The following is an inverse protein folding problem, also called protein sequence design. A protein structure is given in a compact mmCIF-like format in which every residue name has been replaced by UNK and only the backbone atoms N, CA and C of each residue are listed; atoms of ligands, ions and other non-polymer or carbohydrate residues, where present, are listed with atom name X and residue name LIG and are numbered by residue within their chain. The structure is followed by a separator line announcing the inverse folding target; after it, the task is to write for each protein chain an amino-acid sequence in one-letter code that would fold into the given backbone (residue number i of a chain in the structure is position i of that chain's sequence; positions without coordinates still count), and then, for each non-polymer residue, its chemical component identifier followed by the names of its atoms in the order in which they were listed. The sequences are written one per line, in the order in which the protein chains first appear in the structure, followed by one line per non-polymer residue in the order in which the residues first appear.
data_IF_416604983157
#
_entry.id   IF_416604983157
#
_cell.length_a   1.000
_cell.length_b   1.000
_cell.length_c   1.000
_cell.angle_alpha   90.00
_cell.angle_beta   90.00
_cell.angle_gamma   90.00
#
_symmetry.space_group_name_H-M   'P 1'
#
loop_
_entity.id
_entity.type
_entity.pdbx_description
1 polymer ?
#
# COMPACT_ATOMS: atom_id res chain seq x y z
N UNK A 1 19.64 1.72 -56.78
CA UNK A 1 20.85 2.55 -56.60
C UNK A 1 20.97 2.67 -54.92
N UNK A 2 22.27 2.40 -54.51
CA UNK A 2 22.13 1.67 -52.83
C UNK A 2 22.92 3.15 -52.20
N UNK A 3 22.59 3.63 -51.26
CA UNK A 3 22.42 4.59 -50.59
C UNK A 3 22.92 3.71 -49.23
N UNK A 4 24.37 3.75 -48.78
CA UNK A 4 24.95 3.32 -47.40
C UNK A 4 24.57 4.48 -46.86
N UNK A 5 23.76 4.21 -45.41
CA UNK A 5 23.40 4.86 -44.59
C UNK A 5 24.38 4.77 -43.41
N UNK A 6 25.11 5.96 -43.82
CA UNK A 6 25.80 6.03 -42.29
C UNK A 6 25.78 5.71 -41.20
N UNK A 7 26.53 5.14 -40.42
CA UNK A 7 26.63 4.60 -39.23
C UNK A 7 26.53 6.06 -38.05
N UNK A 8 27.02 6.75 -38.57
CA UNK A 8 27.02 8.03 -37.79
C UNK A 8 25.81 8.55 -37.77
N UNK A 9 24.57 8.36 -38.42
CA UNK A 9 23.56 8.83 -37.85
C UNK A 9 22.46 8.11 -36.51
N UNK A 10 23.84 7.44 -35.64
CA UNK A 10 23.18 6.11 -35.02
C UNK A 10 24.05 6.88 -33.16
N UNK A 11 24.84 8.23 -33.70
CA UNK A 11 25.69 8.55 -33.26
C UNK A 11 25.08 9.29 -31.51
N UNK A 12 25.26 9.04 -30.63
CA UNK A 12 24.67 9.89 -29.29
C UNK A 12 25.32 11.08 -29.63
N UNK A 13 24.21 12.17 -29.74
CA UNK A 13 25.00 13.73 -29.65
C UNK A 13 25.83 13.89 -28.85
N UNK A 14 27.04 14.51 -29.14
CA UNK A 14 28.66 14.69 -28.55
C UNK A 14 28.13 15.91 -27.39
N UNK A 15 28.26 15.58 -25.85
CA UNK A 15 28.03 16.12 -25.23
C UNK A 15 27.97 17.53 -25.45
N UNK A 16 27.18 18.44 -24.97
CA UNK A 16 27.75 19.90 -24.63
C UNK A 16 28.47 19.92 -23.59
N UNK A 17 29.73 20.86 -24.04
CA UNK A 17 30.87 21.33 -23.02
C UNK A 17 30.07 22.37 -21.95
N UNK A 18 29.19 21.64 -21.60
CA UNK A 18 28.65 22.77 -19.97
C UNK A 18 29.58 23.43 -19.45
N UNK A 19 30.82 22.88 -19.18
CA UNK A 19 32.27 22.83 -18.33
C UNK A 19 33.13 23.56 -18.16
N UNK A 20 33.08 24.32 -19.43
CA UNK A 20 34.68 25.08 -20.07
C UNK A 20 34.97 26.37 -19.65
N UNK A 21 34.15 26.48 -18.53
CA UNK A 21 34.31 27.73 -17.43
C UNK A 21 35.44 27.75 -16.22
N UNK A 22 36.18 27.42 -15.83
CA UNK A 22 36.96 27.64 -14.77
C UNK A 22 36.43 28.47 -13.56
N UNK A 23 35.62 29.41 -13.79
CA UNK A 23 35.57 30.09 -12.30
C UNK A 23 33.98 30.50 -12.53
N UNK A 24 33.47 30.29 -11.43
CA UNK A 24 31.98 30.66 -11.03
C UNK A 24 32.51 31.39 -9.90
N UNK A 25 31.03 32.47 -10.30
CA UNK A 25 30.84 33.88 -9.49
C UNK A 25 30.21 33.53 -8.14
N UNK A 26 30.67 33.05 -7.01
CA UNK A 26 30.14 33.52 -5.58
C UNK A 26 29.09 33.11 -5.40
N UNK A 27 27.65 33.85 -6.29
CA UNK A 27 26.54 34.10 -5.54
C UNK A 27 25.41 32.76 -5.86
N UNK A 28 25.64 32.30 -7.25
CA UNK A 28 25.00 31.05 -7.06
C UNK A 28 24.96 29.56 -6.54
N UNK A 29 24.65 29.20 -5.54
CA UNK A 29 25.26 28.28 -4.68
C UNK A 29 25.04 26.60 -5.48
N UNK A 30 24.67 26.62 -6.47
CA UNK A 30 23.93 25.25 -6.97
C UNK A 30 24.72 25.06 -8.38
N UNK A 31 24.88 24.40 -8.54
CA UNK A 31 25.36 24.06 -10.15
C UNK A 31 24.65 24.18 -11.11
N UNK A 32 24.63 24.36 -12.44
CA UNK A 32 24.17 24.97 -13.34
C UNK A 32 22.63 24.05 -13.71
N UNK A 33 23.22 22.81 -13.17
CA UNK A 33 22.19 21.44 -13.58
C UNK A 33 20.84 21.99 -12.63
N UNK A 34 20.67 22.58 -11.80
CA UNK A 34 19.75 22.42 -11.15
C UNK A 34 18.42 23.01 -11.69
N UNK A 35 18.73 23.86 -12.91
CA UNK A 35 18.21 24.67 -13.43
C UNK A 35 17.75 24.08 -15.07
N UNK A 36 18.11 22.98 -15.09
CA UNK A 36 18.00 22.16 -15.59
C UNK A 36 17.35 21.56 -16.02
N UNK A 37 16.31 21.42 -17.26
CA UNK A 37 14.97 20.14 -17.11
C UNK A 37 15.46 18.82 -16.74
N UNK A 38 14.58 17.70 -16.51
CA UNK A 38 14.70 16.39 -16.21
C UNK A 38 15.01 15.60 -17.47
N UNK A 39 14.73 16.48 -18.42
CA UNK A 39 14.62 15.46 -20.32
C UNK A 39 15.71 16.21 -20.52
N UNK A 40 16.89 16.81 -19.89
CA UNK A 40 18.59 16.97 -20.28
C UNK A 40 18.95 16.44 -19.67
N UNK A 41 19.19 16.05 -18.21
CA UNK A 41 19.49 15.57 -17.19
C UNK A 41 19.53 13.69 -17.85
N UNK A 42 18.71 13.14 -18.12
CA UNK A 42 18.84 11.92 -18.51
C UNK A 42 18.97 11.80 -19.94
N UNK A 43 19.80 11.06 -20.54
CA UNK A 43 19.73 11.02 -22.34
C UNK A 43 18.78 9.87 -22.38
N UNK A 44 17.62 10.30 -22.84
CA UNK A 44 16.56 9.99 -23.64
C UNK A 44 16.44 9.56 -24.69
N UNK A 45 17.03 8.42 -25.20
CA UNK A 45 17.31 8.44 -27.31
C UNK A 45 15.78 8.99 -27.25
N UNK A 46 16.30 9.33 -28.91
CA UNK A 46 14.85 10.42 -29.34
C UNK A 46 13.84 8.85 -29.74
N UNK A 47 12.86 8.66 -29.05
CA UNK A 47 12.18 7.52 -30.03
C UNK A 47 12.47 7.22 -31.12
N UNK A 48 11.85 6.14 -31.62
CA UNK A 48 12.07 5.94 -33.07
C UNK A 48 10.78 6.72 -33.87
N UNK A 49 11.01 8.00 -34.69
CA UNK A 49 9.60 8.22 -35.12
C UNK A 49 9.19 7.28 -35.82
N UNK A 50 8.05 7.05 -35.58
CA UNK A 50 6.91 5.67 -36.49
C UNK A 50 6.83 4.74 -35.98
N UNK A 51 7.80 4.15 -34.61
CA UNK A 51 7.96 2.70 -34.40
C UNK A 51 6.24 2.83 -33.31
N UNK A 52 5.58 3.43 -32.86
CA UNK A 52 4.57 3.18 -32.15
C UNK A 52 3.13 3.93 -32.95
N UNK A 53 2.49 3.46 -33.18
CA UNK A 53 0.93 3.57 -33.14
C UNK A 53 0.31 3.78 -31.98
N UNK A 54 -0.18 4.43 -31.49
CA UNK A 54 -0.85 5.43 -29.72
C UNK A 54 -2.24 5.16 -30.48
N UNK A 55 -3.20 4.15 -30.32
CA UNK A 55 -4.50 4.44 -30.26
C UNK A 55 -4.93 3.89 -28.58
N UNK A 56 -6.71 4.35 -28.75
CA UNK A 56 -7.81 4.35 -27.62
C UNK A 56 -8.51 3.21 -27.59
N UNK A 57 -9.45 3.78 -28.11
CA UNK A 57 -10.64 2.29 -27.87
C UNK A 57 -10.77 1.64 -29.21
N UNK A 58 -11.87 0.80 -29.51
CA UNK A 58 -12.64 0.42 -30.59
C UNK A 58 -13.22 1.48 -31.44
N UNK A 59 -13.83 1.31 -32.49
CA UNK A 59 -14.61 2.27 -33.32
C UNK A 59 -15.70 2.07 -32.85
N UNK A 60 -16.72 3.06 -32.47
CA UNK A 60 -18.24 2.92 -32.40
C UNK A 60 -18.18 2.73 -30.11
N UNK A 61 -16.85 2.39 -29.68
CA UNK A 61 -16.90 2.37 -28.46
C UNK A 61 -16.55 3.70 -27.46
N UNK A 62 -17.69 3.99 -26.55
CA UNK A 62 -17.45 5.51 -26.04
C UNK A 62 -16.13 5.61 -24.93
N UNK A 63 -15.35 6.68 -25.44
CA UNK A 63 -13.50 6.48 -24.54
C UNK A 63 -13.65 6.64 -22.96
N UNK A 64 -15.12 7.10 -22.80
CA UNK A 64 -15.41 7.61 -21.26
C UNK A 64 -16.78 7.00 -20.92
N UNK A 65 -16.76 5.55 -20.24
CA UNK A 65 -17.72 4.78 -19.80
C UNK A 65 -18.11 5.24 -18.37
N UNK A 66 -19.00 5.84 -17.92
CA UNK A 66 -19.73 6.45 -16.60
C UNK A 66 -19.70 4.86 -15.90
N UNK A 67 -19.45 4.58 -14.71
CA UNK A 67 -19.99 3.53 -13.70
C UNK A 67 -21.66 3.31 -13.50
N UNK A 68 -22.02 4.46 -13.67
CA UNK A 68 -23.41 4.09 -13.75
C UNK A 68 -24.24 3.50 -14.72
N UNK A 69 -24.73 2.79 -15.20
CA UNK A 69 -25.16 2.46 -16.69
C UNK A 69 -26.14 3.74 -17.51
N UNK A 70 -25.86 4.47 -17.13
CA UNK A 70 -26.36 5.90 -17.57
C UNK A 70 -25.04 6.56 -18.05
N UNK A 71 -25.36 7.66 -19.37
CA UNK A 71 -24.64 8.32 -19.91
C UNK A 71 -24.32 9.67 -18.83
N UNK A 72 -24.90 9.42 -18.30
CA UNK A 72 -24.84 10.77 -16.78
C UNK A 72 -24.19 10.32 -15.72
N UNK A 73 -23.68 10.91 -15.14
CA UNK A 73 -22.84 10.50 -13.41
C UNK A 73 -23.76 11.35 -12.63
N UNK A 74 -24.46 11.22 -12.02
CA UNK A 74 -25.22 12.63 -10.97
C UNK A 74 -24.47 12.77 -10.07
N UNK A 75 -23.10 11.85 -9.85
CA UNK A 75 -22.01 12.53 -8.61
C UNK A 75 -20.88 13.20 -9.51
N UNK A 76 -21.09 13.50 -10.70
CA UNK A 76 -20.65 14.96 -11.22
C UNK A 76 -21.94 15.76 -11.73
N UNK A 77 -22.33 16.62 -10.97
CA UNK A 77 -23.05 17.76 -11.29
C UNK A 77 -22.98 18.26 -12.95
N UNK A 78 -21.54 19.02 -12.96
CA UNK A 78 -21.03 19.28 -13.84
C UNK A 78 -20.47 19.00 -15.14
N UNK A 79 -20.81 17.37 -15.14
CA UNK A 79 -19.94 16.42 -16.11
C UNK A 79 -18.96 16.50 -16.98
N UNK A 80 -17.94 16.92 -15.71
CA UNK A 80 -16.54 17.54 -16.39
C UNK A 80 -15.73 16.31 -16.60
N UNK A 81 -16.01 15.34 -17.06
CA UNK A 81 -15.23 14.02 -17.06
C UNK A 81 -15.16 13.50 -18.58
N UNK A 82 -15.46 14.16 -19.17
CA UNK A 82 -15.76 13.90 -20.54
C UNK A 82 -14.83 14.81 -21.13
N UNK A 83 -13.44 14.91 -21.33
CA UNK A 83 -12.24 15.73 -20.96
C UNK A 83 -12.13 15.99 -22.99
N UNK A 84 -12.83 16.74 -23.47
CA UNK A 84 -12.62 17.41 -25.05
C UNK A 84 -13.85 17.57 -26.06
N UNK A 85 -13.51 17.90 -27.02
CA UNK A 85 -14.58 17.79 -27.85
C UNK A 85 -15.12 16.71 -28.74
N UNK A 86 -16.28 16.62 -29.45
CA UNK A 86 -17.04 15.52 -29.27
C UNK A 86 -16.54 14.65 -30.23
N UNK A 87 -16.21 13.58 -30.43
CA UNK A 87 -15.37 12.55 -31.34
C UNK A 87 -16.24 11.73 -31.65
N UNK A 88 -16.56 11.65 -33.43
CA UNK A 88 -17.59 11.10 -33.95
C UNK A 88 -16.88 9.59 -33.89
N UNK A 89 -15.80 9.26 -34.04
CA UNK A 89 -15.11 7.74 -34.37
C UNK A 89 -15.71 7.06 -32.56
N UNK A 90 -15.56 7.85 -32.02
CA UNK A 90 -16.22 7.11 -30.42
C UNK A 90 -17.90 7.11 -30.41
N UNK A 91 -18.67 7.23 -30.93
CA UNK A 91 -19.71 7.31 -30.91
C UNK A 91 -20.28 6.20 -31.43
N UNK A 92 -21.53 5.65 -30.02
CA UNK A 92 -22.34 4.17 -30.15
C UNK A 92 -23.17 4.24 -31.47
N UNK A 93 -23.60 4.90 -31.58
CA UNK A 93 -25.12 5.43 -32.24
C UNK A 93 -24.49 5.40 -34.22
N UNK A 94 -22.79 5.71 -34.27
CA UNK A 94 -22.25 5.57 -35.66
C UNK A 94 -21.55 4.18 -35.67
N UNK A 95 -21.02 3.74 -35.01
CA UNK A 95 -20.56 2.38 -34.91
C UNK A 95 -20.78 1.96 -35.99
N UNK A 96 -22.24 1.70 -36.80
CA UNK A 96 -22.57 0.39 -38.09
C UNK A 96 -22.38 1.63 -39.06
N UNK A 97 -22.57 2.75 -39.35
CA UNK A 97 -22.30 3.45 -40.21
C UNK A 97 -20.30 2.94 -40.28
N UNK A 98 -19.75 3.40 -39.63
CA UNK A 98 -18.25 3.41 -39.47
C UNK A 98 -17.83 1.98 -39.93
N UNK A 99 -18.40 0.72 -39.63
CA UNK A 99 -18.14 -0.52 -39.68
C UNK A 99 -18.54 -0.88 -40.92
N UNK A 100 -19.38 -0.15 -41.94
CA UNK A 100 -19.87 -0.81 -43.76
C UNK A 100 -18.10 -0.63 -44.06
N UNK A 101 -17.42 -1.79 -44.81
CA UNK A 101 -16.56 -2.19 -45.38
C UNK A 101 -16.09 -1.55 -46.11
N UNK A 102 -17.14 -0.48 -46.86
CA UNK A 102 -16.48 0.59 -47.84
C UNK A 102 -15.53 2.11 -46.53
N UNK A 103 -16.36 2.38 -46.07
CA UNK A 103 -16.33 3.01 -44.53
C UNK A 103 -15.34 2.50 -44.23
N UNK A 104 -15.38 1.82 -43.74
CA UNK A 104 -14.08 1.12 -42.80
C UNK A 104 -12.32 1.39 -43.71
N UNK A 105 -12.79 0.56 -44.90
CA UNK A 105 -11.35 0.74 -45.63
C UNK A 105 -10.89 2.11 -45.58
N UNK A 106 -11.67 3.46 -46.43
CA UNK A 106 -11.77 4.46 -46.02
C UNK A 106 -11.16 5.31 -44.56
N UNK A 107 -11.56 4.81 -43.78
CA UNK A 107 -11.03 5.04 -42.44
C UNK A 107 -9.63 4.63 -42.02
N UNK A 108 -9.01 3.25 -42.78
CA UNK A 108 -7.76 2.99 -42.46
C UNK A 108 -6.78 4.07 -43.45
N UNK A 109 -7.00 3.61 -44.61
CA UNK A 109 -6.40 4.30 -45.49
C UNK A 109 -5.74 5.77 -44.92
N UNK A 110 -7.20 6.84 -44.43
CA UNK A 110 -6.95 8.10 -44.00
C UNK A 110 -6.37 8.06 -42.77
N UNK A 111 -5.61 6.72 -42.51
CA UNK A 111 -5.16 6.88 -41.03
C UNK A 111 -5.29 7.22 -40.18
N UNK A 112 -6.88 6.85 -39.80
CA UNK A 112 -7.79 7.45 -38.64
C UNK A 112 -8.10 6.20 -37.51
N UNK A 113 -7.70 4.85 -38.23
CA UNK A 113 -7.72 3.20 -37.39
C UNK A 113 -6.31 3.02 -38.09
N UNK A 114 -6.95 1.68 -36.75
CA UNK A 114 -5.89 0.29 -37.07
C UNK A 114 -6.74 -0.36 -37.91
N UNK A 115 -5.57 -1.48 -38.52
CA UNK A 115 -6.28 -2.44 -39.18
C UNK A 115 -6.97 -3.36 -38.22
N UNK A 116 -6.92 -3.85 -37.00
CA UNK A 116 -7.70 -4.09 -36.26
C UNK A 116 -9.35 -2.79 -35.95
N UNK A 117 -9.01 -1.81 -35.95
CA UNK A 117 -10.38 -1.13 -35.73
C UNK A 117 -10.33 -0.24 -34.59
N UNK A 118 -8.71 -0.17 -34.40
CA UNK A 118 -8.79 0.84 -33.34
C UNK A 118 -8.53 2.35 -33.47
N UNK A 119 -8.75 3.18 -32.95
CA UNK A 119 -8.90 4.70 -33.19
C UNK A 119 -6.97 4.92 -33.26
N UNK A 120 -6.48 5.67 -33.88
CA UNK A 120 -5.45 5.92 -33.73
C UNK A 120 -5.81 7.81 -32.81
N UNK A 121 -4.30 7.72 -32.07
CA UNK A 121 -4.65 9.20 -31.23
C UNK A 121 -3.08 9.74 -31.70
N UNK A 122 -3.34 11.30 -30.86
CA UNK A 122 -2.20 12.22 -30.30
C UNK A 122 -1.77 11.80 -28.94
N UNK A 123 -0.31 11.47 -28.85
CA UNK A 123 0.26 11.56 -26.98
C UNK A 123 -0.71 12.29 -26.19
N UNK A 124 -1.21 13.90 -26.80
CA UNK A 124 -1.79 14.57 -25.57
C UNK A 124 -3.33 13.43 -25.25
N UNK A 125 -3.99 12.74 -26.25
CA UNK A 125 -5.09 12.40 -26.30
C UNK A 125 -4.92 10.98 -25.40
N UNK A 126 -3.44 10.03 -25.95
CA UNK A 126 -3.37 8.73 -25.03
C UNK A 126 -3.17 9.21 -23.93
N UNK A 127 -2.21 10.16 -23.27
CA UNK A 127 -1.86 10.58 -22.03
C UNK A 127 -3.72 10.70 -20.91
N UNK A 128 -4.33 11.38 -21.46
CA UNK A 128 -5.92 11.85 -20.61
C UNK A 128 -6.38 10.22 -20.84
N UNK A 129 -6.72 9.44 -21.84
CA UNK A 129 -7.25 8.72 -22.23
C UNK A 129 -6.24 7.51 -20.86
N UNK A 130 -5.30 7.34 -20.80
CA UNK A 130 -4.66 6.32 -19.71
C UNK A 130 -4.80 6.72 -18.18
N UNK A 131 -5.04 8.16 -18.00
CA UNK A 131 -5.31 9.11 -17.11
C UNK A 131 -6.62 8.71 -16.63
N UNK A 132 -7.93 8.99 -17.46
CA UNK A 132 -9.09 8.21 -17.39
C UNK A 132 -9.19 6.65 -16.91
N UNK A 133 -8.50 6.10 -17.52
CA UNK A 133 -8.85 4.62 -17.27
C UNK A 133 -8.05 4.02 -15.58
N UNK A 134 -7.08 4.76 -15.22
CA UNK A 134 -6.44 4.64 -13.94
C UNK A 134 -7.62 5.56 -13.08
N UNK A 135 -8.21 6.42 -13.28
CA UNK A 135 -9.42 6.99 -12.52
C UNK A 135 -10.01 6.11 -12.33
N UNK A 136 -10.84 5.30 -13.17
CA UNK A 136 -11.69 4.26 -13.12
C UNK A 136 -11.16 3.31 -12.62
N UNK A 137 -9.99 2.61 -12.61
CA UNK A 137 -9.60 1.11 -11.68
C UNK A 137 -9.71 2.12 -10.67
N UNK A 138 -9.16 2.66 -10.29
CA UNK A 138 -9.23 3.21 -8.71
C UNK A 138 -10.91 3.52 -8.02
N UNK A 139 -11.46 4.24 -8.80
CA UNK A 139 -12.69 4.34 -8.16
C UNK A 139 -13.63 2.70 -8.28
N UNK A 140 -13.37 2.19 -9.31
CA UNK A 140 -13.91 0.74 -9.23
C UNK A 140 -13.35 0.29 -7.76
N UNK A 141 -12.35 -0.31 -8.12
CA UNK A 141 -11.54 -1.03 -6.64
C UNK A 141 -12.70 -0.08 -5.41
N UNK A 142 -12.35 0.87 -5.60
CA UNK A 142 -13.06 1.75 -4.13
C UNK A 142 -14.65 1.41 -3.72
N UNK A 143 -14.99 1.42 -4.94
CA UNK A 143 -16.56 0.73 -4.61
C UNK A 143 -16.83 -0.44 -4.73
N UNK A 144 -15.74 -1.44 -4.92
CA UNK A 144 -16.30 -3.18 -4.87
C UNK A 144 -15.13 -2.85 -2.99
N UNK A 145 -14.31 -2.14 -2.99
CA UNK A 145 -14.12 -2.97 -1.13
C UNK A 145 -15.14 -1.99 -0.63
N UNK A 146 -16.19 -0.99 -1.01
CA UNK A 146 -17.38 -0.13 0.31
C UNK A 146 -18.22 -1.56 -0.21
N UNK A 147 -18.61 -2.10 -0.88
CA UNK A 147 -19.95 -3.09 -1.00
C UNK A 147 -19.37 -4.44 -0.01
N UNK A 148 -17.99 -5.07 -0.46
CA UNK A 148 -17.98 -5.63 0.28
C UNK A 148 -17.84 -5.79 2.20
N UNK A 149 -17.27 -4.58 2.39
CA UNK A 149 -17.17 -3.90 3.69
C UNK A 149 -18.65 -3.84 3.94
N UNK A 150 -20.01 -3.38 3.64
CA UNK A 150 -20.99 -3.68 3.64
C UNK A 150 -22.16 -4.97 3.43
N UNK A 151 -21.56 -5.94 2.94
CA UNK A 151 -21.76 -7.47 2.80
C UNK A 151 -21.04 -7.80 4.35
N UNK A 152 -19.94 -7.88 4.59
CA UNK A 152 -19.21 -8.20 5.64
C UNK A 152 -20.02 -7.36 7.46
N UNK A 153 -20.68 -6.29 7.19
CA UNK A 153 -20.92 -5.46 8.20
C UNK A 153 -22.85 -6.31 8.28
N UNK A 154 -23.25 -6.40 7.04
CA UNK A 154 -24.56 -6.96 7.31
C UNK A 154 -24.11 -8.90 7.34
N UNK A 155 -23.59 -9.69 6.99
CA UNK A 155 -23.23 -10.94 7.11
C UNK A 155 -22.88 -10.59 8.86
N UNK A 156 -22.26 -9.68 9.72
CA UNK A 156 -21.87 -9.75 11.29
C UNK A 156 -22.91 -9.11 11.65
N UNK A 157 -24.16 -8.26 11.52
CA UNK A 157 -25.81 -7.96 11.84
C UNK A 157 -26.25 -9.11 11.92
N UNK A 158 -26.67 -10.23 10.28
CA UNK A 158 -27.42 -11.65 10.38
C UNK A 158 -26.62 -12.60 11.39
N UNK A 159 -25.60 -12.34 11.80
CA UNK A 159 -24.91 -13.19 12.64
C UNK A 159 -25.26 -12.95 14.03
N UNK A 160 -25.26 -12.03 14.28
CA UNK A 160 -25.27 -10.91 15.58
C UNK A 160 -27.21 -11.03 16.01
N UNK A 161 -27.84 -11.21 15.03
CA UNK A 161 -29.07 -11.28 15.09
C UNK A 161 -29.86 -13.03 15.65
N UNK A 162 -29.07 -13.99 14.62
CA UNK A 162 -29.10 -15.11 14.75
C UNK A 162 -28.74 -15.62 15.35
N UNK A 163 -27.33 -15.33 16.43
CA UNK A 163 -26.88 -15.90 17.14
C UNK A 163 -27.22 -16.28 18.26
N UNK A 164 -28.12 -15.46 18.92
CA UNK A 164 -28.83 -15.23 20.01
C UNK A 164 -30.42 -16.17 20.18
N UNK A 165 -30.98 -16.56 19.21
CA UNK A 165 -31.67 -17.72 18.34
C UNK A 165 -31.34 -19.04 18.58
N UNK A 166 -29.81 -18.95 17.78
CA UNK A 166 -29.03 -20.30 17.69
C UNK A 166 -28.96 -20.68 19.27
N UNK A 167 -28.37 -19.92 19.90
CA UNK A 167 -27.84 -20.34 21.43
C UNK A 167 -29.09 -20.45 22.68
N UNK A 168 -30.11 -19.78 22.50
CA UNK A 168 -31.49 -20.07 23.03
C UNK A 168 -31.79 -21.69 22.52
N UNK A 169 -32.27 -21.80 21.23
CA UNK A 169 -32.46 -23.15 20.93
C UNK A 169 -31.41 -24.66 21.22
N UNK A 170 -29.88 -24.28 21.46
CA UNK A 170 -29.01 -24.90 21.81
C UNK A 170 -29.35 -25.12 23.07
N UNK A 171 -29.48 -24.34 23.99
CA UNK A 171 -29.86 -23.80 25.54
C UNK A 171 -30.49 -25.04 26.20
N UNK A 172 -31.97 -24.81 24.96
CA UNK A 172 -33.25 -25.55 25.44
C UNK A 172 -33.33 -27.01 24.90
N UNK A 173 -32.38 -27.45 23.96
CA UNK A 173 -31.74 -28.54 23.63
C UNK A 173 -31.18 -29.19 24.31
N UNK A 174 -29.87 -28.50 25.18
CA UNK A 174 -29.13 -28.81 26.03
C UNK A 174 -29.77 -29.19 27.81
N UNK A 175 -30.55 -28.41 27.92
CA UNK A 175 -31.54 -28.20 29.14
C UNK A 175 -32.73 -29.71 28.62
N UNK A 176 -32.69 -30.51 27.62
CA UNK A 176 -33.61 -31.16 27.04
C UNK A 176 -32.88 -32.46 27.63
N UNK A 177 -31.68 -32.13 27.11
CA UNK A 177 -30.67 -33.65 27.18
C UNK A 177 -30.05 -33.58 28.64
N UNK A 178 -30.10 -32.58 29.95
CA UNK A 178 -29.72 -32.99 31.08
C UNK A 178 -30.41 -32.86 31.76
N UNK A 179 -31.84 -33.61 31.33
CA UNK A 179 -32.78 -34.30 32.38
C UNK A 179 -32.35 -35.26 32.86
N UNK A 180 -31.88 -36.07 31.70
CA UNK A 180 -31.49 -37.79 32.56
C UNK A 180 -30.16 -37.99 33.12
N UNK A 181 -29.16 -36.52 33.02
CA UNK A 181 -28.18 -36.85 34.11
C UNK A 181 -27.42 -35.48 34.64
N UNK A 182 -26.74 -35.76 35.88
CA UNK A 182 -26.24 -34.34 36.35
C UNK A 182 -25.18 -33.57 35.48
N UNK A 183 -25.17 -32.51 35.79
CA UNK A 183 -24.24 -31.85 34.84
C UNK A 183 -22.72 -31.92 35.53
N UNK A 184 -21.94 -32.42 34.79
CA UNK A 184 -20.22 -31.98 34.87
C UNK A 184 -20.27 -30.32 35.89
N UNK A 185 -19.22 -30.47 36.88
CA UNK A 185 -18.91 -28.99 37.54
C UNK A 185 -17.77 -28.48 36.44
N UNK A 186 -17.57 -29.00 35.27
CA UNK A 186 -16.27 -28.74 34.99
C UNK A 186 -16.32 -27.43 33.48
N UNK A 187 -17.69 -26.81 33.44
CA UNK A 187 -18.02 -25.92 32.26
C UNK A 187 -18.58 -24.58 33.23
N UNK A 188 -17.59 -24.41 34.28
CA UNK A 188 -18.69 -23.13 34.87
C UNK A 188 -17.94 -21.77 34.29
N UNK A 189 -16.40 -22.46 34.48
CA UNK A 189 -15.01 -21.15 34.79
C UNK A 189 -14.80 -21.09 33.24
N UNK A 190 -14.61 -21.81 32.19
CA UNK A 190 -14.65 -21.33 30.87
C UNK A 190 -16.00 -20.58 30.41
N UNK A 191 -17.41 -20.50 30.84
CA UNK A 191 -18.30 -19.66 30.95
C UNK A 191 -18.13 -18.66 31.21
N UNK A 192 -17.40 -18.46 32.33
CA UNK A 192 -17.43 -16.90 33.73
C UNK A 192 -15.66 -16.05 32.50
N UNK A 193 -15.01 -17.11 32.05
CA UNK A 193 -13.75 -16.51 31.35
C UNK A 193 -14.79 -15.73 29.79
N UNK A 194 -15.56 -16.67 29.28
CA UNK A 194 -15.73 -16.14 28.27
C UNK A 194 -17.01 -14.95 28.46
N UNK A 195 -17.52 -14.75 29.52
CA UNK A 195 -18.65 -13.68 30.30
C UNK A 195 -17.51 -12.31 30.25
N UNK A 196 -16.48 -12.71 31.05
CA UNK A 196 -15.51 -11.85 31.56
C UNK A 196 -14.21 -11.08 30.35
N UNK A 197 -14.26 -11.66 29.18
CA UNK A 197 -13.56 -11.47 27.39
C UNK A 197 -14.67 -10.15 26.86
N UNK A 198 -15.93 -11.02 27.15
CA UNK A 198 -16.68 -10.12 26.26
C UNK A 198 -17.05 -8.53 26.97
N UNK A 199 -17.19 -8.95 28.48
CA UNK A 199 -17.58 -7.58 29.38
C UNK A 199 -16.00 -6.54 29.04
N UNK A 200 -14.63 -7.41 29.16
CA UNK A 200 -13.54 -6.30 28.21
C UNK A 200 -13.69 -5.88 27.10
N UNK A 201 -14.17 -6.66 26.42
CA UNK A 201 -14.34 -6.02 24.75
C UNK A 201 -15.50 -4.98 25.16
N UNK A 202 -15.96 -5.20 25.02
CA UNK A 202 -17.34 -4.14 25.55
C UNK A 202 -16.27 -2.63 26.10
N UNK A 203 -15.54 -3.16 27.88
CA UNK A 203 -14.85 -1.89 28.13
C UNK A 203 -13.83 -1.06 27.31
N UNK A 204 -13.06 -2.21 26.48
CA UNK A 204 -11.59 -1.65 25.85
C UNK A 204 -12.90 -0.74 24.84
N UNK A 205 -13.93 -0.97 23.80
CA UNK A 205 -14.70 -0.02 23.07
C UNK A 205 -15.11 1.11 23.89
N UNK A 206 -15.90 0.92 24.46
CA UNK A 206 -16.06 2.25 25.32
C UNK A 206 -14.81 3.16 25.76
N UNK A 207 -13.68 2.93 26.34
CA UNK A 207 -12.77 3.20 26.46
C UNK A 207 -12.07 4.02 25.02
N UNK A 208 -11.92 3.46 23.81
CA UNK A 208 -11.89 3.63 22.58
C UNK A 208 -12.43 4.98 22.34
N UNK A 209 -13.94 4.47 22.34
CA UNK A 209 -14.59 5.71 21.70
C UNK A 209 -14.75 7.28 22.99
N UNK A 210 -13.99 7.07 24.11
CA UNK A 210 -13.86 7.90 25.11
C UNK A 210 -12.47 8.67 24.66
N UNK A 211 -11.43 7.72 24.45
CA UNK A 211 -10.03 8.30 24.11
C UNK A 211 -10.50 8.88 22.35
N UNK A 212 -11.24 8.30 21.92
CA UNK A 212 -11.26 9.02 20.60
C UNK A 212 -12.15 10.87 20.51
N UNK A 213 -13.14 10.34 21.83
CA UNK A 213 -14.01 11.98 22.04
C UNK A 213 -13.21 13.13 22.36
N UNK A 214 -12.05 12.86 23.31
CA UNK A 214 -10.58 13.12 23.87
C UNK A 214 -9.90 14.22 23.33
N UNK A 215 -9.42 13.08 22.16
CA UNK A 215 -8.41 13.78 21.43
C UNK A 215 -9.50 14.53 20.24
N UNK A 216 -10.29 14.22 19.49
CA UNK A 216 -11.69 15.83 19.04
C UNK A 216 -11.91 16.46 19.48
N UNK A 217 -11.58 16.71 21.15
CA UNK A 217 -11.94 17.66 21.91
C UNK A 217 -10.73 18.87 21.81
N UNK A 218 -9.67 17.87 22.24
CA UNK A 218 -8.03 18.02 22.19
C UNK A 218 -7.49 18.82 20.74
N UNK A 219 -7.96 18.54 19.78
CA UNK A 219 -7.76 18.72 18.45
C UNK A 219 -8.47 20.08 18.46
N UNK A 220 -9.51 20.53 18.51
CA UNK A 220 -10.49 21.83 18.43
C UNK A 220 -9.56 23.11 19.24
N UNK A 221 -9.44 22.38 20.43
CA UNK A 221 -8.45 23.41 21.50
C UNK A 221 -7.01 23.75 20.77
N UNK A 222 -6.31 22.46 20.32
CA UNK A 222 -5.64 23.24 19.80
C UNK A 222 -6.07 23.99 18.38
N UNK A 223 -6.75 23.69 17.41
CA UNK A 223 -7.23 24.76 16.31
C UNK A 223 -7.33 26.18 16.80
N UNK A 224 -8.33 26.12 17.79
CA UNK A 224 -8.89 27.33 18.87
C UNK A 224 -7.85 28.46 19.08
N UNK A 225 -6.79 27.16 19.77
CA UNK A 225 -5.11 28.24 20.63
C UNK A 225 -4.53 28.80 19.43
N UNK A 226 -4.81 28.32 18.13
CA UNK A 226 -3.90 28.53 16.92
C UNK A 226 -4.86 29.11 16.23
N UNK A 227 -5.76 29.66 16.01
CA UNK A 227 -6.61 30.19 15.23
C UNK A 227 -6.06 31.79 16.29
N UNK A 228 -6.12 31.58 17.58
CA UNK A 228 -6.21 33.04 18.88
C UNK A 228 -4.59 33.52 18.50
N UNK A 229 -3.71 32.73 18.29
CA UNK A 229 -2.46 33.20 18.21
C UNK A 229 -2.23 33.84 16.71
N UNK A 230 -2.48 33.10 15.52
CA UNK A 230 -3.11 33.89 14.02
C UNK A 230 -3.02 35.00 14.31
N UNK A 231 -4.45 35.59 15.10
CA UNK A 231 -5.21 36.59 15.37
C UNK A 231 -4.58 37.85 16.20
N UNK A 232 -3.71 37.26 17.26
CA UNK A 232 -3.18 38.16 17.80
C UNK A 232 -1.36 38.58 17.26
N UNK A 233 -0.99 37.77 16.04
CA UNK A 233 -0.19 37.90 14.91
C UNK A 233 -0.56 38.81 14.05
N UNK A 234 -1.65 38.46 13.38
CA UNK A 234 -2.76 39.81 12.67
C UNK A 234 -1.99 41.03 13.46
N UNK A 235 -2.86 41.24 14.77
CA UNK A 235 -3.04 42.63 15.98
C UNK A 235 -1.59 43.17 15.81
N UNK A 236 -0.56 42.38 16.38
CA UNK A 236 1.01 42.60 16.01
C UNK A 236 1.54 43.42 14.90
N UNK A 237 0.96 43.16 13.67
CA UNK A 237 1.30 43.37 12.58
C UNK A 237 0.86 44.84 11.97
N UNK A 238 -0.69 44.45 12.42
CA UNK A 238 -1.35 46.08 12.00
C UNK A 238 -1.01 47.27 13.08
N UNK A 239 -0.93 46.70 14.69
CA UNK A 239 0.09 47.60 15.46
C UNK A 239 1.43 48.51 15.18
N UNK A 240 1.86 47.51 14.48
CA UNK A 240 3.48 47.97 13.89
C UNK A 240 3.57 48.77 12.45
N UNK A 241 2.14 48.46 12.16
CA UNK A 241 1.94 49.67 10.33
C UNK A 241 1.32 51.04 10.98
N UNK A 242 0.24 50.82 12.24
CA UNK A 242 -0.01 52.41 12.83
C UNK A 242 1.13 52.64 13.72
N UNK A 243 2.14 52.15 14.39
CA UNK A 243 3.26 52.67 14.89
C UNK A 243 4.13 53.02 13.88
N UNK A 244 4.41 52.51 12.50
CA UNK A 244 5.48 53.22 11.74
C UNK A 244 4.66 54.68 11.31
N UNK A 245 3.64 54.59 10.66
CA UNK A 245 2.39 55.94 10.59
C UNK A 245 2.60 56.49 12.05
N UNK A 246 2.32 56.80 12.83
CA UNK A 246 2.97 57.70 14.30
C UNK A 246 3.93 57.73 13.80
N UNK A 247 5.15 57.28 13.73
CA UNK A 247 6.82 57.43 13.51
C UNK A 247 7.05 58.58 12.69
N UNK A 248 6.07 58.76 11.42
CA UNK A 248 6.23 59.71 10.06
C UNK A 248 5.53 60.76 10.74
N UNK A 249 4.42 60.92 11.53
CA UNK A 249 3.91 61.85 11.86
C UNK A 249 4.32 62.44 12.85
N UNK A 250 5.15 61.99 13.57
CA UNK A 250 5.52 62.73 14.83
C UNK A 250 7.32 63.12 14.38
N UNK A 251 7.81 62.92 13.29
CA UNK A 251 9.02 63.14 13.06
C UNK A 251 8.92 64.93 12.32
N UNK A 252 7.50 65.28 12.12
CA UNK A 252 7.05 66.48 11.72
C UNK A 252 7.21 67.64 12.59
N UNK A 253 6.72 67.41 14.19
CA UNK A 253 6.81 68.20 15.03
C UNK A 253 7.82 68.04 15.82
N UNK A 254 9.20 67.59 16.02
CA UNK A 254 10.00 67.50 16.82
C UNK A 254 11.66 68.80 16.55
N UNK A 255 10.96 69.71 16.24
CA UNK A 255 11.92 70.80 16.13
C UNK A 255 11.28 71.39 17.23
N UNK A 256 11.86 72.81 18.10
CA UNK A 256 11.09 73.16 19.21
C UNK A 256 11.03 71.80 20.53
N UNK A 257 11.87 71.85 21.33
CA UNK A 257 12.27 72.79 22.76
C UNK A 257 13.18 72.31 23.21
N UNK A 258 13.77 73.14 23.96
CA UNK A 258 14.92 73.12 25.06
C UNK A 258 14.57 73.35 26.75
N UNK A 259 15.18 73.18 27.47
CA UNK A 259 15.01 73.94 28.91
C UNK A 259 14.18 72.17 29.52
N UNK A 260 14.31 71.93 31.21
CA UNK A 260 15.25 72.84 32.10
C UNK A 260 15.40 71.37 33.21
N UNK A 261 16.77 71.34 34.18
CA UNK A 261 17.00 71.30 35.11
C UNK A 261 16.06 70.58 36.31
N UNK A 262 15.79 69.90 37.91
CA UNK A 262 16.98 69.48 38.03
C UNK A 262 16.77 68.40 39.42
N UNK A 263 17.85 68.17 39.83
CA UNK A 263 18.06 67.43 41.24
C UNK A 263 17.13 67.66 42.21
N UNK A 264 17.15 65.92 42.97
CA UNK A 264 16.52 66.26 44.44
C UNK A 264 17.22 64.97 44.75
N UNK A 265 18.12 65.82 46.29
CA UNK A 265 18.12 65.42 47.53
C UNK A 265 18.35 63.89 47.44
N UNK A 266 19.81 63.62 47.95
CA UNK A 266 20.28 62.37 49.10
C UNK A 266 20.04 63.17 50.47
N UNK A 267 19.12 62.09 51.11
CA UNK A 267 19.56 62.04 52.72
C UNK A 267 17.84 61.07 53.24
N UNK A 268 18.34 60.07 53.42
CA UNK A 268 17.48 58.57 53.21
C UNK A 268 17.95 56.68 53.15
N UNK A 269 19.74 57.41 53.12
CA UNK A 269 20.12 56.04 52.74
C UNK A 269 20.45 54.66 53.83
N UNK A 270 20.44 55.50 54.81
CA UNK A 270 20.91 54.55 55.73
C UNK A 270 20.11 53.69 56.73
N UNK A 271 18.94 54.00 57.21
CA UNK A 271 17.72 53.41 57.69
C UNK A 271 17.07 52.25 56.38
N UNK A 272 17.10 52.69 55.42
CA UNK A 272 16.82 51.93 54.10
C UNK A 272 17.62 50.25 53.91
N UNK A 273 19.04 50.58 54.16
CA UNK A 273 20.29 49.54 53.53
C UNK A 273 19.53 48.38 54.47
N UNK A 274 19.50 48.81 56.33
CA UNK A 274 19.22 47.44 56.96
C UNK A 274 17.96 46.75 56.78
N UNK A 275 16.72 47.35 55.96
CA UNK A 275 15.47 46.53 55.74
C UNK A 275 15.69 46.20 54.76
N UNK A 276 16.66 46.82 53.66
CA UNK A 276 16.79 46.30 52.12
C UNK A 276 17.55 44.59 52.43
N UNK A 277 18.98 44.72 53.28
CA UNK A 277 18.89 43.92 53.45
C UNK A 277 18.35 42.28 53.67
N UNK A 278 17.66 42.32 54.96
CA UNK A 278 16.58 41.53 55.37
C UNK A 278 15.37 40.93 54.24
N UNK A 279 15.14 41.93 53.12
CA UNK A 279 14.65 41.70 51.99
C UNK A 279 15.12 41.20 51.22
N UNK A 280 16.35 41.42 51.35
CA UNK A 280 17.57 40.92 50.07
C UNK A 280 18.02 39.01 50.51
N UNK A 281 17.91 39.03 51.81
CA UNK A 281 18.15 37.74 52.07
C UNK A 281 16.76 36.63 52.25
N UNK A 282 15.86 37.38 52.23
CA UNK A 282 14.09 36.35 51.78
C UNK A 282 14.37 36.49 50.60
N UNK A 283 14.22 37.11 49.65
CA UNK A 283 14.09 37.35 48.01
C UNK A 283 15.13 35.92 47.57
N UNK A 284 16.60 36.03 48.08
CA UNK A 284 17.68 34.68 47.88
C UNK A 284 16.89 33.03 48.85
N UNK A 285 16.38 33.25 49.37
CA UNK A 285 15.45 32.24 50.38
C UNK A 285 14.74 31.67 48.88
N UNK A 286 13.80 32.38 49.10
CA UNK A 286 12.35 32.53 47.66
C UNK A 286 13.41 32.17 46.64
N UNK A 287 14.41 32.39 46.17
CA UNK A 287 14.70 31.82 45.08
C UNK A 287 15.14 30.49 44.67
N UNK A 288 15.87 30.21 45.79
CA UNK A 288 16.23 29.25 45.86
C UNK A 288 15.20 27.74 46.04
N UNK A 289 14.60 28.25 46.72
CA UNK A 289 13.20 27.24 46.94
C UNK A 289 12.08 27.43 45.64
N UNK A 290 12.29 28.02 44.89
CA UNK A 290 11.84 28.73 42.95
C UNK A 290 12.37 27.35 42.45
N UNK A 291 13.88 27.74 42.46
CA UNK A 291 15.13 26.75 41.73
C UNK A 291 14.58 25.56 42.38
N UNK A 292 14.45 24.69 43.27
CA UNK A 292 14.09 23.57 43.76
C UNK A 292 13.02 23.45 43.19
N UNK A 293 12.15 23.98 43.55
CA UNK A 293 10.78 23.31 42.40
C UNK A 293 10.79 23.23 40.74
N UNK A 294 11.56 24.30 40.54
CA UNK A 294 11.52 23.96 39.07
C UNK A 294 12.56 22.31 38.99
N UNK A 295 13.54 22.32 39.78
CA UNK A 295 14.29 21.04 39.47
C UNK A 295 13.31 19.72 40.02
N UNK A 296 12.56 20.13 41.25
CA UNK A 296 11.65 18.83 40.83
C UNK A 296 10.66 18.37 39.75
N UNK A 297 10.29 19.48 39.18
CA UNK A 297 9.21 20.05 37.83
C UNK A 297 10.17 19.10 37.02
N UNK A 298 11.41 19.67 36.35
CA UNK A 298 11.95 18.99 35.53
C UNK A 298 12.39 17.45 35.78
N UNK A 299 12.44 17.02 36.95
CA UNK A 299 12.44 16.07 37.14
C UNK A 299 11.74 14.96 36.95
N UNK A 300 10.31 15.38 37.25
CA UNK A 300 9.30 14.80 37.13
C UNK A 300 9.14 14.63 35.80
N UNK A 301 9.03 15.43 34.95
CA UNK A 301 9.00 16.05 33.41
C UNK A 301 10.14 14.53 32.43
N UNK A 302 10.85 14.69 33.41
CA UNK A 302 12.29 13.79 33.03
C UNK A 302 11.82 12.13 33.12
N UNK A 303 11.56 11.94 34.16
CA UNK A 303 10.63 10.49 34.42
C UNK A 303 9.66 10.11 33.45
N UNK A 304 8.86 11.06 33.51
CA UNK A 304 7.57 10.80 32.54
C UNK A 304 8.18 10.41 30.97
N UNK A 305 9.05 11.38 30.42
CA UNK A 305 9.52 10.94 29.44
C UNK A 305 9.85 9.87 29.12
N UNK A 306 11.39 9.33 29.83
CA UNK A 306 11.53 8.18 30.02
C UNK A 306 10.67 6.87 30.53
N UNK A 307 9.72 7.13 30.91
CA UNK A 307 8.53 6.08 30.67
C UNK A 307 8.06 6.05 29.57
N UNK A 308 7.45 7.33 29.40
CA UNK A 308 7.17 7.31 28.23
C UNK A 308 7.64 6.38 26.68
N UNK A 309 9.21 6.58 26.63
CA UNK A 309 10.00 6.01 25.35
C UNK A 309 9.96 4.76 26.01
N UNK A 310 10.45 4.11 27.46
CA UNK A 310 10.40 2.60 27.28
C UNK A 310 8.93 2.04 26.83
N UNK A 311 7.85 2.64 26.88
CA UNK A 311 6.35 2.14 26.66
C UNK A 311 6.75 1.99 25.05
N UNK A 312 7.44 2.83 24.49
CA UNK A 312 7.03 3.36 22.65
C UNK A 312 8.29 1.85 22.92
N UNK A 313 9.79 1.85 23.72
CA UNK A 313 9.96 0.37 23.09
C UNK A 313 9.52 -1.09 22.98
N UNK A 314 9.05 -1.19 24.18
CA UNK A 314 8.36 -2.24 24.52
C UNK A 314 7.20 -2.22 23.50
N UNK A 315 6.30 -1.04 23.37
CA UNK A 315 5.33 -1.48 22.03
C UNK A 315 5.92 -1.69 20.48
N UNK A 316 7.15 -1.38 20.39
CA UNK A 316 7.36 -1.57 19.10
C UNK A 316 8.23 -3.01 19.77
N UNK A 317 8.88 -3.38 20.06
CA UNK A 317 9.73 -4.87 20.55
C UNK A 317 8.23 -5.68 20.57
N UNK A 318 6.66 -5.53 21.02
CA UNK A 318 5.87 -6.32 20.77
C UNK A 318 5.21 -6.40 19.28
N UNK A 319 5.55 -5.02 18.75
CA UNK A 319 5.17 -5.27 17.31
C UNK A 319 6.08 -6.19 16.11
N UNK A 320 7.24 -5.88 16.32
CA UNK A 320 7.96 -6.74 15.67
C UNK A 320 8.00 -8.14 15.70
N UNK A 321 7.78 -8.69 17.45
CA UNK A 321 7.64 -9.85 17.74
C UNK A 321 6.24 -10.24 16.60
N UNK A 322 5.31 -9.42 16.99
CA UNK A 322 4.36 -10.00 16.01
C UNK A 322 4.50 -9.79 14.25
N UNK A 323 5.44 -9.48 14.35
CA UNK A 323 5.73 -8.94 12.33
C UNK A 323 6.29 -10.53 12.36
N UNK A 324 7.26 -10.98 13.15
CA UNK A 324 7.90 -12.02 13.07
C UNK A 324 7.15 -13.51 12.85
N UNK A 325 5.96 -13.61 13.81
CA UNK A 325 4.75 -14.25 14.23
C UNK A 325 4.07 -14.60 12.82
N UNK A 326 3.61 -13.26 12.02
CA UNK A 326 2.56 -13.28 10.84
C UNK A 326 3.67 -14.37 10.04
N UNK A 327 4.91 -13.45 9.17
CA UNK A 327 5.89 -14.26 8.83
C UNK A 327 6.19 -15.80 8.71
N UNK A 328 6.46 -16.26 9.69
CA UNK A 328 5.92 -17.53 10.11
C UNK A 328 4.99 -18.53 10.05
N UNK A 329 3.84 -17.78 10.25
CA UNK A 329 2.50 -18.60 9.48
C UNK A 329 1.98 -18.34 8.17
N UNK A 330 3.39 -16.99 7.38
CA UNK A 330 2.71 -17.00 5.81
C UNK A 330 4.10 -18.16 5.35
N UNK A 331 5.17 -18.45 5.88
CA UNK A 331 6.20 -19.41 5.62
C UNK A 331 5.59 -21.26 5.54
N UNK A 332 5.08 -21.12 6.65
CA UNK A 332 4.25 -22.20 6.78
C UNK A 332 3.57 -22.81 5.75
N UNK A 333 2.67 -21.26 5.36
CA UNK A 333 1.16 -21.80 4.48
C UNK A 333 1.79 -21.82 2.83
N UNK A 334 3.00 -21.13 2.70
CA UNK A 334 3.91 -21.37 1.06
C UNK A 334 4.45 -22.62 1.57
N UNK A 335 4.95 -22.87 2.57
CA UNK A 335 5.54 -24.65 2.28
C UNK A 335 4.34 -25.29 2.38
N UNK A 336 3.38 -25.58 2.90
CA UNK A 336 2.18 -26.59 2.30
C UNK A 336 1.65 -26.23 1.01
N UNK A 337 1.42 -25.00 0.32
CA UNK A 337 1.01 -24.67 -1.05
C UNK A 337 2.29 -25.75 -2.10
N UNK A 338 3.98 -25.28 -1.80
CA UNK A 338 4.82 -25.88 -2.18
C UNK A 338 5.28 -27.74 -2.00
N UNK A 339 4.73 -28.17 -1.31
CA UNK A 339 4.50 -29.27 -1.46
C UNK A 339 3.24 -29.75 -1.73
N UNK A 340 2.03 -29.44 -1.65
CA UNK A 340 0.85 -29.90 -2.76
C UNK A 340 1.43 -29.71 -4.22
N UNK A 341 1.74 -28.42 -4.80
CA UNK A 341 2.54 -28.31 -5.40
C UNK A 341 3.61 -29.56 -6.02
N UNK A 342 4.59 -30.03 -5.10
CA UNK A 342 5.70 -30.80 -5.67
C UNK A 342 4.79 -32.47 -5.89
N UNK A 343 3.74 -32.99 -4.68
CA UNK A 343 2.99 -33.84 -5.09
C UNK A 343 2.12 -33.33 -6.67
N UNK A 344 1.40 -32.71 -6.83
CA UNK A 344 0.90 -32.35 -8.03
C UNK A 344 2.22 -32.82 -9.57
N UNK A 345 3.23 -32.25 -9.08
CA UNK A 345 3.70 -32.54 -10.25
C UNK A 345 4.44 -34.61 -10.29
N UNK A 346 4.87 -34.61 -8.97
CA UNK A 346 4.68 -36.03 -9.10
C UNK A 346 3.69 -36.85 -9.85
N UNK A 347 2.27 -36.75 -9.51
CA UNK A 347 1.56 -37.35 -9.90
C UNK A 347 1.76 -36.92 -11.91
N UNK A 348 1.85 -35.86 -12.40
CA UNK A 348 1.93 -35.47 -13.45
C UNK A 348 2.68 -36.60 -14.03
N UNK A 349 4.03 -36.44 -13.58
CA UNK A 349 5.02 -37.07 -14.05
C UNK A 349 5.18 -38.52 -14.43
N UNK A 350 4.03 -39.10 -13.04
CA UNK A 350 3.70 -40.54 -13.14
C UNK A 350 2.70 -40.57 -14.22
N UNK A 351 1.91 -40.17 -14.42
CA UNK A 351 1.39 -40.16 -15.93
C UNK A 351 1.62 -40.39 -17.12
N UNK A 352 2.39 -39.15 -17.32
CA UNK A 352 3.59 -38.91 -18.21
C UNK A 352 4.17 -40.05 -18.76
N UNK A 353 4.64 -40.93 -17.83
CA UNK A 353 5.63 -41.90 -17.71
C UNK A 353 4.99 -43.02 -17.97
N UNK A 354 3.65 -43.14 -17.75
CA UNK A 354 2.77 -43.95 -18.25
C UNK A 354 2.06 -43.78 -20.02
N UNK A 355 2.03 -42.96 -19.98
CA UNK A 355 2.07 -42.14 -21.65
C UNK A 355 2.81 -42.80 -22.14
N UNK A 356 4.66 -42.55 -22.31
CA UNK A 356 5.23 -42.74 -22.97
C UNK A 356 5.75 -44.42 -23.30
N UNK A 357 5.36 -44.98 -22.07
CA UNK A 357 5.52 -46.70 -21.38
C UNK A 357 4.34 -47.11 -22.98
N UNK A 358 3.49 -46.53 -22.71
CA UNK A 358 2.39 -47.12 -23.82
C UNK A 358 2.61 -46.58 -25.03
N UNK A 359 3.38 -45.66 -25.24
CA UNK A 359 4.18 -45.55 -26.70
C UNK A 359 5.26 -45.75 -27.30
N UNK A 360 5.69 -46.56 -26.39
CA UNK A 360 6.76 -47.56 -26.38
C UNK A 360 6.60 -48.45 -26.97
N UNK A 361 5.05 -49.01 -26.27
CA UNK A 361 4.91 -50.25 -26.45
C UNK A 361 4.12 -50.61 -27.97
N UNK A 362 3.72 -49.48 -28.15
CA UNK A 362 2.93 -49.30 -29.56
C UNK A 362 3.37 -48.82 -30.13
N UNK A 363 4.93 -48.19 -30.42
CA UNK A 363 6.15 -48.10 -31.26
C UNK A 363 6.66 -49.54 -31.41
N UNK A 364 6.70 -50.51 -30.59
CA UNK A 364 7.46 -51.28 -30.49
C UNK A 364 6.73 -52.68 -31.16
N UNK A 365 5.33 -52.67 -31.14
CA UNK A 365 4.13 -53.46 -32.19
C UNK A 365 4.24 -53.02 -33.04
N UNK A 366 4.34 -52.20 -33.60
CA UNK A 366 4.38 -51.49 -35.32
C UNK A 366 5.82 -51.80 -35.67
N UNK A 367 7.08 -51.38 -34.47
CA UNK A 367 7.96 -52.38 -35.25
C UNK A 367 8.13 -53.91 -35.80
N UNK A 368 7.62 -54.67 -35.05
CA UNK A 368 6.97 -56.09 -35.11
C UNK A 368 6.44 -56.28 -36.05
N UNK A 369 5.04 -55.13 -36.43
CA UNK A 369 4.60 -55.57 -37.67
C UNK A 369 5.09 -55.29 -38.76
N UNK A 370 6.18 -54.30 -38.97
CA UNK A 370 6.91 -53.70 -40.27
C UNK A 370 7.55 -54.54 -40.60
N UNK A 371 8.58 -55.17 -39.55
CA UNK A 371 9.71 -56.15 -39.22
C UNK A 371 9.07 -57.17 -38.57
N UNK A 372 8.06 -58.18 -38.98
CA UNK A 372 7.94 -59.97 -38.69
C UNK A 372 9.07 -60.66 -38.95
N UNK A 373 9.72 -61.27 -37.73
CA UNK A 373 10.90 -61.87 -37.75
C UNK A 373 10.67 -63.01 -38.69
N UNK A 374 11.84 -62.94 -40.06
CA UNK A 374 11.72 -63.69 -40.81
C UNK A 374 12.78 -65.35 -40.44
N UNK A 375 12.59 -65.66 -39.30
CA UNK A 375 12.95 -66.89 -38.80
C UNK A 375 11.57 -67.99 -38.27
N UNK A 376 11.11 -68.69 -39.18
CA UNK A 376 10.54 -69.99 -38.90
C UNK A 376 9.80 -70.78 -40.44
N UNK A 377 11.21 -70.63 -40.84
CA UNK A 377 11.60 -71.70 -41.95
C UNK A 377 13.18 -72.44 -41.68
N UNK A 378 12.39 -73.99 -41.63
CA UNK A 378 13.72 -75.10 -40.81
C UNK A 378 14.30 -74.65 -40.02
N UNK A 379 13.71 -75.43 -39.19
CA UNK A 379 14.69 -77.07 -39.14
C UNK A 379 13.95 -78.24 -37.81
N UNK A 380 13.44 -79.44 -38.54
CA UNK A 380 13.51 -80.27 -37.84
C UNK A 380 14.80 -80.93 -37.93
N UNK A 381 15.04 -82.12 -36.75
CA UNK A 381 16.45 -82.98 -36.46
C UNK A 381 17.84 -82.42 -36.25
N UNK A 382 18.05 -82.15 -35.00
CA UNK A 382 18.90 -83.72 -34.75
C UNK A 382 19.50 -83.97 -32.93
N UNK A 383 19.52 -84.68 -32.85
CA UNK A 383 19.63 -85.14 -30.96
C UNK A 383 20.64 -84.59 -30.53
N UNK A 384 20.83 -85.34 -29.40
CA UNK A 384 22.02 -84.88 -28.49
C UNK A 384 22.10 -84.10 -27.59
N UNK A 385 22.52 -83.58 -26.22
CA UNK A 385 23.03 -84.75 -25.30
C UNK A 385 22.72 -83.87 -23.95
N UNK A 386 22.65 -84.88 -22.58
CA UNK A 386 22.80 -84.61 -21.26
C UNK A 386 23.91 -84.04 -20.50
N UNK A 387 23.41 -83.04 -20.07
CA UNK A 387 23.87 -82.80 -18.50
C UNK A 387 23.20 -81.44 -17.80
N UNK A 388 22.62 -81.45 -17.00
CA UNK A 388 22.49 -81.99 -15.77
C UNK A 388 23.47 -80.94 -15.32
N UNK A 389 22.53 -80.20 -13.86
CA UNK A 389 23.67 -79.64 -12.49
C UNK A 389 22.66 -78.19 -12.86
N UNK A 390 21.64 -77.97 -11.91
CA UNK A 390 21.71 -77.81 -10.42
C UNK A 390 21.56 -76.54 -10.16
N UNK A 391 20.39 -75.86 -9.14
CA UNK A 391 20.41 -75.36 -8.37
C UNK A 391 21.58 -73.57 -8.21
N UNK A 392 21.02 -72.90 -8.12
CA UNK A 392 21.01 -71.59 -6.85
C UNK A 392 19.54 -71.16 -7.06
N UNK A 393 18.96 -70.96 -5.80
CA UNK A 393 17.61 -70.26 -5.49
C UNK A 393 18.51 -68.91 -4.66
N UNK A 394 18.51 -67.44 -5.29
CA UNK A 394 18.37 -66.64 -3.68
C UNK A 394 17.20 -65.67 -4.00
N UNK A 395 16.17 -66.11 -3.53
CA UNK A 395 15.09 -64.90 -3.07
C UNK A 395 15.77 -64.01 -2.03
N UNK A 396 15.83 -62.79 -2.11
CA UNK A 396 15.90 -61.73 -1.16
C UNK A 396 14.34 -61.02 -0.96
N UNK A 397 13.70 -61.07 -0.03
CA UNK A 397 12.70 -60.19 0.50
C UNK A 397 13.29 -59.38 1.41
N UNK A 398 12.85 -58.15 1.43
CA UNK A 398 13.28 -57.19 2.36
C UNK A 398 12.02 -55.94 2.09
N UNK A 399 10.84 -56.04 2.77
CA UNK A 399 10.07 -55.50 3.88
C UNK A 399 9.83 -54.43 3.62
N UNK A 400 8.40 -54.03 3.67
CA UNK A 400 8.35 -52.54 4.26
C UNK A 400 8.19 -52.49 5.39
N UNK A 401 8.31 -50.94 5.73
CA UNK A 401 8.40 -50.30 6.86
C UNK A 401 7.63 -48.75 6.35
N UNK A 402 6.23 -48.81 6.77
CA UNK A 402 5.82 -47.90 6.80
C UNK A 402 5.86 -47.22 8.39
N UNK A 403 6.64 -46.31 8.43
CA UNK A 403 6.28 -45.24 9.97
C UNK A 403 5.50 -44.12 9.58
N UNK A 404 3.96 -44.49 10.04
CA UNK A 404 3.84 -43.30 10.42
C UNK A 404 4.02 -42.73 11.77
N UNK A 405 4.75 -41.61 11.78
CA UNK A 405 4.23 -40.68 13.09
C UNK A 405 3.61 -39.73 12.99
N UNK A 406 2.61 -40.27 14.29
CA UNK A 406 1.89 -38.98 14.86
C UNK A 406 2.60 -38.54 15.72
N UNK A 407 2.23 -37.31 15.99
CA UNK A 407 2.49 -36.34 16.86
C UNK A 407 1.31 -35.67 17.37
N UNK A 408 0.40 -36.20 18.10
CA UNK A 408 -0.19 -35.43 19.09
C UNK A 408 1.01 -34.59 20.08
N UNK A 409 0.86 -33.61 20.12
CA UNK A 409 1.10 -32.54 21.18
C UNK A 409 -0.28 -31.81 21.86
N UNK A 410 0.23 -32.02 23.31
CA UNK A 410 -1.20 -31.52 24.40
C UNK A 410 -0.93 -29.48 24.15
#
# INVERSE_FOLDING_TARGET
MTEGKSIDSLAIPKRQKVFDKTLLPAGDVLPVWQNVSLDTKLPIPPSPRDCFILYTNKLGEPKYKSYQRYDFDLSNPRGREAPGPYDSLTDPSLKYYFNSPRTKQHLIESGLITDAGEIKCSIKEFNQYREFIRYRAVTELALQKRREKREEEEQFNRMLIEWPKVHKLAKAERLRLTRSEPPPRENVEALEMYKEDLTSKYKRKEKAKLANKLKRKLKKERQSSQDVENEEEIKEEDGDTQVRSRKVENKASKTNDVGDKTNRSDAGKESTTMSSHRGTVLIHEMRQREEDLRRRLEEQRRRKKEDLTKKIEESWHQRQQRQQMLLQQEADIEARIKEKRMLLIKDRERTLEQQRKKQEKNLQRIKQELFPNKKNGNRKKEDSEKHGDREEKRSDNSEDEDEAYKSDVS
#
